data_IF_209580322508
#
_entry.id   IF_209580322508
#
_cell.length_a   1.000
_cell.length_b   1.000
_cell.length_c   1.000
_cell.angle_alpha   90.00
_cell.angle_beta   90.00
_cell.angle_gamma   90.00
#
_symmetry.space_group_name_H-M   'P 1'
#
loop_
_entity.id
_entity.type
_entity.pdbx_description
1 polymer ?
#
# COMPACT_ATOMS: atom_id res chain seq x y z
N UNK A 1 10.69 -6.31 -15.51
CA UNK A 1 10.94 -8.16 -14.49
C UNK A 1 11.15 -7.38 -13.00
N UNK A 2 10.11 -6.77 -12.60
CA UNK A 2 10.46 -5.96 -11.46
C UNK A 2 10.83 -6.82 -9.87
N UNK A 3 11.75 -6.58 -9.31
CA UNK A 3 12.56 -7.55 -8.27
C UNK A 3 12.09 -7.26 -7.01
N UNK A 4 11.24 -7.67 -6.16
CA UNK A 4 10.43 -7.77 -4.72
C UNK A 4 11.96 -8.01 -4.10
N UNK A 5 11.86 -6.68 -3.79
CA UNK A 5 13.16 -6.09 -2.95
C UNK A 5 12.27 -5.37 -1.57
N UNK A 6 12.86 -5.87 -0.39
CA UNK A 6 11.89 -5.64 0.84
C UNK A 6 11.95 -3.80 1.12
N UNK A 7 11.15 -3.31 0.37
CA UNK A 7 11.41 -1.59 0.77
C UNK A 7 10.28 -1.01 1.83
N UNK A 8 10.70 0.00 2.63
CA UNK A 8 9.95 0.10 3.38
C UNK A 8 9.11 1.53 2.83
N UNK A 9 7.93 1.41 3.01
CA UNK A 9 7.33 2.56 2.01
C UNK A 9 6.20 3.58 3.39
N UNK A 10 6.50 4.41 2.71
CA UNK A 10 5.16 5.59 3.36
C UNK A 10 4.05 5.81 2.74
N UNK A 11 3.08 5.45 3.54
CA UNK A 11 1.74 6.01 2.43
C UNK A 11 1.83 7.35 2.69
N UNK A 12 1.36 8.29 1.75
CA UNK A 12 1.63 9.84 1.77
C UNK A 12 0.13 10.61 1.67
N UNK A 13 -0.04 9.91 0.77
CA UNK A 13 -1.76 10.53 0.47
C UNK A 13 -2.71 9.41 -0.10
N UNK A 14 -4.17 9.28 0.54
CA UNK A 14 -5.04 8.63 0.43
C UNK A 14 -5.91 9.57 0.07
N UNK A 15 -6.43 8.88 -1.37
CA UNK A 15 -8.09 9.86 -2.25
C UNK A 15 -8.93 9.31 -1.58
N UNK A 16 -9.97 10.14 -2.14
CA UNK A 16 -10.99 10.43 -1.48
C UNK A 16 -12.31 9.83 -1.34
N UNK A 17 -12.12 8.55 -0.65
CA UNK A 17 -13.21 7.56 -0.02
C UNK A 17 -12.80 6.73 0.49
N UNK A 18 -11.70 6.78 1.50
CA UNK A 18 -11.60 5.72 2.26
C UNK A 18 -11.96 5.59 3.22
N UNK A 19 -12.63 4.28 3.91
CA UNK A 19 -13.10 4.26 5.35
C UNK A 19 -11.88 4.45 5.99
N UNK A 20 -12.64 5.56 7.51
CA UNK A 20 -11.82 6.32 8.11
C UNK A 20 -10.36 5.65 8.72
N UNK A 21 -11.06 3.96 9.12
CA UNK A 21 -9.79 3.13 9.18
C UNK A 21 -8.45 3.38 8.45
N UNK A 22 -8.40 3.79 7.38
CA UNK A 22 -7.12 3.74 6.37
C UNK A 22 -6.57 4.59 6.88
N UNK A 23 -6.91 6.18 7.48
CA UNK A 23 -6.12 6.84 7.77
C UNK A 23 -5.55 6.88 8.67
N UNK A 24 -5.36 5.47 9.98
CA UNK A 24 -4.65 5.22 10.78
C UNK A 24 -3.37 4.71 10.41
N UNK A 25 -3.47 4.13 9.25
CA UNK A 25 -1.83 3.63 8.00
C UNK A 25 -1.22 4.51 7.62
N UNK A 26 -1.91 5.88 7.59
CA UNK A 26 -0.82 6.92 6.91
C UNK A 26 0.30 7.51 7.89
N UNK A 27 1.27 7.74 7.08
CA UNK A 27 2.54 7.78 7.26
C UNK A 27 3.13 6.53 8.77
N UNK A 28 2.05 5.36 8.62
CA UNK A 28 3.11 4.34 9.15
C UNK A 28 3.97 3.65 8.16
N UNK A 29 4.83 2.55 8.46
CA UNK A 29 5.56 1.96 7.59
C UNK A 29 4.88 0.35 7.37
N UNK A 30 5.08 0.04 6.01
CA UNK A 30 4.55 -1.32 5.99
C UNK A 30 5.24 -2.11 4.92
N UNK A 31 5.41 -2.98 4.49
CA UNK A 31 5.93 -4.11 3.80
C UNK A 31 5.27 -4.25 2.25
N UNK A 32 5.52 -4.10 1.32
CA UNK A 32 5.21 -5.28 0.33
C UNK A 32 4.66 -6.41 0.32
N UNK A 33 4.10 -7.17 0.77
CA UNK A 33 3.68 -8.48 0.74
C UNK A 33 2.74 -9.34 -0.15
N UNK A 34 2.50 -8.69 -1.52
CA UNK A 34 1.84 -8.97 -2.44
C UNK A 34 1.33 -7.86 -3.50
N UNK A 35 0.61 -8.25 -4.43
CA UNK A 35 0.04 -7.74 -5.46
C UNK A 35 -1.57 -7.98 -5.43
N UNK A 36 -2.80 -6.82 -6.02
CA UNK A 36 -4.28 -7.35 -6.18
C UNK A 36 -4.18 -6.53 -7.89
N UNK A 37 -4.46 -7.41 -8.42
CA UNK A 37 -4.95 -6.78 -10.15
C UNK A 37 -6.59 -6.16 -9.61
N UNK A 38 -6.47 -5.10 -9.44
CA UNK A 38 -8.10 -4.52 -9.84
C UNK A 38 -8.84 -4.47 -10.95
N UNK A 39 -8.30 -4.20 -12.27
CA UNK A 39 -8.80 -4.26 -13.23
C UNK A 39 -7.51 -5.08 -14.57
N UNK A 40 -7.88 -4.61 -15.73
CA UNK A 40 -7.02 -4.75 -17.08
C UNK A 40 -6.00 -4.09 -16.73
N UNK A 41 -6.08 -2.70 -16.26
CA UNK A 41 -4.76 -1.28 -16.46
C UNK A 41 -3.93 -1.33 -15.02
N UNK A 42 -5.31 -1.55 -14.22
CA UNK A 42 -4.45 -1.46 -12.56
C UNK A 42 -4.47 -2.46 -11.51
N UNK A 43 -2.84 -2.45 -10.99
CA UNK A 43 -2.64 -2.97 -10.03
C UNK A 43 -2.22 -2.40 -9.02
N UNK A 44 -2.80 -2.99 -7.62
CA UNK A 44 -2.83 -2.82 -6.36
C UNK A 44 -1.81 -3.13 -5.28
N UNK A 45 -0.99 -2.71 -4.88
CA UNK A 45 0.24 -3.26 -3.94
C UNK A 45 -0.70 -3.32 -2.46
N UNK A 46 -0.69 -5.23 -1.84
CA UNK A 46 -0.73 -5.67 -0.08
C UNK A 46 0.53 -4.98 0.22
N UNK A 47 0.14 -4.40 1.17
CA UNK A 47 1.02 -3.42 2.10
C UNK A 47 0.54 -3.95 3.52
N UNK A 48 1.44 -4.68 4.50
CA UNK A 48 1.34 -5.87 5.85
C UNK A 48 1.82 -4.31 6.38
N UNK A 49 1.48 -4.43 7.89
CA UNK A 49 1.77 -3.35 8.66
C UNK A 49 1.96 -4.27 10.01
N UNK A 50 2.71 -3.25 10.61
CA UNK A 50 3.43 -4.45 12.19
C UNK A 50 2.08 -5.41 13.16
N UNK A 51 0.80 -4.63 13.18
CA UNK A 51 -0.33 -5.36 13.72
C UNK A 51 -1.06 -6.53 12.77
N UNK A 52 -0.27 -6.94 11.75
CA UNK A 52 -1.09 -8.02 10.77
C UNK A 52 -1.72 -7.33 9.81
N UNK A 53 -2.40 -6.26 9.81
CA UNK A 53 -3.29 -5.77 9.29
C UNK A 53 -2.50 -5.70 7.34
N UNK A 54 -3.03 -6.05 6.52
CA UNK A 54 -3.30 -5.96 5.17
C UNK A 54 -4.16 -4.90 4.46
N UNK A 55 -3.30 -4.24 3.84
CA UNK A 55 -4.37 -3.13 3.38
C UNK A 55 -3.53 -3.58 1.61
N UNK A 56 -4.85 -2.97 0.73
CA UNK A 56 -4.84 -2.84 -0.75
C UNK A 56 -4.57 -1.70 -0.98
N UNK A 57 -3.53 -1.00 -1.62
CA UNK A 57 -3.31 0.40 -1.54
C UNK A 57 -2.79 0.55 -3.37
N UNK A 58 -2.89 1.83 -3.70
CA UNK A 58 -2.64 1.99 -5.13
C UNK A 58 -0.93 2.66 -5.36
N UNK A 59 -0.24 2.03 -6.16
CA UNK A 59 1.23 2.56 -6.25
C UNK A 59 1.57 4.11 -5.70
N UNK A 60 0.04 4.70 -6.63
CA UNK A 60 0.26 6.22 -6.17
C UNK A 60 0.01 6.64 -5.27
N UNK A 61 -0.28 6.18 -4.22
CA UNK A 61 -0.70 6.52 -3.22
C UNK A 61 0.17 6.39 -2.05
N UNK A 62 1.20 6.03 -2.93
CA UNK A 62 2.57 5.62 -1.39
C UNK A 62 4.06 6.14 -2.35
N UNK A 63 4.65 6.19 -1.32
CA UNK A 63 5.74 6.83 -1.27
C UNK A 63 7.16 5.71 -0.53
N UNK A 64 7.56 5.34 -1.24
CA UNK A 64 9.04 4.76 -1.62
C UNK A 64 9.94 5.58 -0.83
N UNK A 65 10.63 5.16 0.20
CA UNK A 65 11.65 5.48 1.17
C UNK A 65 13.15 4.78 0.88
#
# INVERSE_FOLDING_TARGET
>A
MFQMTQQNINVKKIYKTSKITIIQYLKQNGIIVGQKKIDDDYNSLIIEFKDHTRLCILPQELQII
#
